data_IF_068718967539
#
_entry.id   IF_068718967539
#
_cell.length_a   1.000
_cell.length_b   1.000
_cell.length_c   1.000
_cell.angle_alpha   90.00
_cell.angle_beta   90.00
_cell.angle_gamma   90.00
#
_symmetry.space_group_name_H-M   'P 1'
#
loop_
_entity.id
_entity.type
_entity.pdbx_description
1 polymer ?
#
# COMPACT_ATOMS: atom_id res chain seq x y z
N UNK A 1 27.91 -8.91 17.17
CA UNK A 1 27.89 -9.34 16.33
C UNK A 1 26.22 -8.94 15.22
N UNK A 2 26.82 -8.18 14.17
CA UNK A 2 25.85 -7.76 13.13
C UNK A 2 24.58 -8.87 12.79
N UNK A 3 23.40 -8.60 12.95
CA UNK A 3 21.66 -9.07 12.85
C UNK A 3 21.98 -9.70 11.47
N UNK A 4 23.20 -8.55 10.16
CA UNK A 4 23.15 -9.58 9.03
C UNK A 4 23.99 -10.85 8.44
N UNK A 5 24.62 -11.10 9.77
CA UNK A 5 25.70 -12.02 9.99
C UNK A 5 25.27 -13.39 10.71
N UNK A 6 23.53 -13.11 11.53
CA UNK A 6 23.40 -13.61 12.26
C UNK A 6 22.26 -14.28 10.97
N UNK A 7 21.62 -13.25 10.05
CA UNK A 7 20.11 -14.31 9.43
C UNK A 7 21.71 -14.94 7.87
N UNK A 8 22.64 -14.22 8.07
CA UNK A 8 23.53 -15.33 6.41
C UNK A 8 23.93 -16.31 7.27
N UNK A 9 23.83 -16.70 8.11
CA UNK A 9 24.29 -17.46 8.92
C UNK A 9 23.07 -18.60 9.18
N UNK A 10 21.92 -18.44 9.79
CA UNK A 10 20.81 -19.33 9.46
C UNK A 10 20.29 -19.79 8.14
N UNK A 11 20.83 -19.19 6.94
CA UNK A 11 20.42 -18.93 5.47
C UNK A 11 21.72 -20.06 4.91
N UNK A 12 22.84 -20.85 5.66
CA UNK A 12 23.39 -21.89 5.62
C UNK A 12 23.04 -22.88 5.69
N UNK A 13 23.72 -23.87 4.69
CA UNK A 13 23.76 -25.71 4.88
C UNK A 13 24.82 -25.75 5.49
N UNK A 14 24.34 -26.71 6.57
CA UNK A 14 25.45 -27.68 7.87
C UNK A 14 26.43 -28.41 7.13
N UNK A 15 26.26 -28.96 5.86
CA UNK A 15 27.19 -29.94 5.18
C UNK A 15 28.59 -29.24 4.71
N UNK A 16 28.08 -28.13 3.78
CA UNK A 16 29.10 -27.08 2.95
C UNK A 16 29.42 -25.51 3.00
N UNK A 17 27.69 -25.15 3.96
CA UNK A 17 28.49 -23.82 4.79
C UNK A 17 28.03 -22.98 3.23
N UNK A 18 27.51 -23.13 2.21
CA UNK A 18 26.40 -22.83 1.52
C UNK A 18 25.53 -22.35 1.43
N UNK A 19 25.15 -21.39 0.70
CA UNK A 19 23.44 -20.87 0.87
C UNK A 19 22.26 -21.86 0.79
N UNK A 20 21.77 -22.74 1.49
CA UNK A 20 20.59 -23.49 1.00
C UNK A 20 19.49 -22.68 0.56
N UNK A 21 19.17 -23.19 -0.51
CA UNK A 21 18.20 -22.63 -1.90
C UNK A 21 17.14 -22.87 -1.56
N UNK A 22 16.30 -23.53 -0.48
CA UNK A 22 15.60 -23.80 0.09
C UNK A 22 15.22 -22.96 1.18
N UNK A 23 15.86 -22.45 2.10
CA UNK A 23 15.63 -21.40 3.24
C UNK A 23 15.52 -19.91 2.89
N UNK A 24 16.48 -19.71 1.87
CA UNK A 24 16.50 -18.80 1.11
C UNK A 24 15.27 -18.23 0.11
N UNK A 25 14.44 -19.12 -0.31
CA UNK A 25 13.47 -18.98 -0.98
C UNK A 25 12.09 -19.02 0.43
N UNK A 26 12.04 -19.26 1.60
CA UNK A 26 11.50 -19.01 2.37
C UNK A 26 11.53 -17.91 3.02
N UNK A 27 12.56 -17.88 3.21
CA UNK A 27 12.61 -15.83 3.91
C UNK A 27 12.45 -14.77 3.06
N UNK A 28 13.03 -14.92 1.37
CA UNK A 28 12.52 -13.61 0.59
C UNK A 28 10.86 -13.79 0.59
N UNK A 29 10.15 -15.58 0.84
CA UNK A 29 8.60 -14.82 0.69
C UNK A 29 8.56 -14.46 2.12
N UNK A 30 8.56 -14.60 3.04
CA UNK A 30 8.44 -13.73 4.48
C UNK A 30 9.00 -12.34 3.98
N UNK A 31 9.78 -11.81 3.83
CA UNK A 31 10.39 -10.71 3.72
C UNK A 31 9.66 -9.77 2.50
N UNK A 32 8.71 -10.65 1.65
CA UNK A 32 8.10 -10.25 0.26
C UNK A 32 6.84 -9.92 1.29
N UNK A 33 6.14 -10.55 1.98
CA UNK A 33 4.96 -10.58 2.86
C UNK A 33 4.99 -9.66 3.90
N UNK A 34 6.09 -9.21 4.71
CA UNK A 34 6.68 -8.13 5.60
C UNK A 34 6.73 -6.82 4.53
N UNK A 35 6.84 -6.99 3.44
CA UNK A 35 7.09 -4.93 2.75
C UNK A 35 5.78 -5.10 2.48
N UNK A 36 4.89 -6.16 1.87
CA UNK A 36 3.52 -5.82 1.60
C UNK A 36 2.24 -5.32 3.03
N UNK A 37 2.62 -5.57 3.94
CA UNK A 37 2.31 -5.54 5.38
C UNK A 37 2.27 -4.00 5.52
N UNK A 38 4.26 -3.62 5.69
CA UNK A 38 4.10 -2.19 5.79
C UNK A 38 3.51 -1.73 4.37
N UNK A 39 3.61 -1.28 3.09
CA UNK A 39 3.13 -0.98 2.59
C UNK A 39 1.18 -0.79 2.78
N UNK A 40 0.78 -1.66 3.37
CA UNK A 40 -0.77 -1.50 3.77
C UNK A 40 -0.58 -0.13 4.88
N UNK A 41 0.44 -0.57 6.19
CA UNK A 41 0.49 0.11 7.17
C UNK A 41 0.36 1.63 6.35
N UNK A 42 1.58 2.12 5.61
CA UNK A 42 1.89 3.49 5.15
C UNK A 42 0.34 3.75 4.47
N UNK A 43 -0.26 3.26 3.66
CA UNK A 43 -1.41 3.00 3.10
C UNK A 43 -2.73 3.88 3.52
N UNK A 44 -2.80 3.03 4.85
CA UNK A 44 -3.74 3.25 6.25
C UNK A 44 -3.44 5.38 6.86
N UNK A 45 -2.14 5.69 6.90
CA UNK A 45 -1.54 6.21 7.21
C UNK A 45 -1.73 7.58 6.51
N UNK A 46 -1.69 7.61 4.85
CA UNK A 46 -2.04 8.09 3.87
C UNK A 46 -3.66 8.42 4.17
N UNK A 47 -4.34 7.30 4.26
CA UNK A 47 -6.04 8.13 4.01
C UNK A 47 -6.43 8.48 5.63
N UNK A 48 -5.76 7.94 6.55
CA UNK A 48 -6.47 8.84 7.41
C UNK A 48 -5.39 10.35 7.44
N UNK A 49 -4.70 10.63 7.23
CA UNK A 49 -4.27 12.11 6.81
C UNK A 49 -5.32 12.82 5.86
N UNK A 50 -5.26 12.42 4.34
CA UNK A 50 -6.22 12.69 3.54
C UNK A 50 -7.66 13.08 4.36
N UNK A 51 -8.40 12.25 5.45
CA UNK A 51 -9.85 12.31 6.07
C UNK A 51 -9.61 13.67 6.98
N UNK A 52 -7.74 13.39 8.02
CA UNK A 52 -7.89 14.94 8.72
C UNK A 52 -7.62 15.90 7.91
N UNK A 53 -7.47 16.16 6.72
CA UNK A 53 -6.76 17.52 5.74
C UNK A 53 -8.83 17.44 5.43
N UNK A 54 -9.08 16.81 4.72
CA UNK A 54 -10.58 16.83 4.55
C UNK A 54 -11.00 17.91 5.55
N UNK A 55 -11.53 17.40 6.76
CA UNK A 55 -11.87 17.96 8.00
C UNK A 55 -11.26 19.05 8.11
N UNK A 56 -10.34 19.34 8.33
CA UNK A 56 -9.19 20.80 8.57
C UNK A 56 -9.95 21.93 6.98
N UNK A 57 -10.56 21.32 6.47
CA UNK A 57 -10.64 21.95 4.70
C UNK A 57 -12.37 22.70 5.47
N UNK A 58 -13.24 21.05 5.35
CA UNK A 58 -14.52 21.75 5.68
C UNK A 58 -13.74 22.64 7.16
N UNK A 59 -13.42 22.80 8.11
CA UNK A 59 -13.63 23.85 9.28
C UNK A 59 -12.82 25.07 8.71
N UNK A 60 -11.61 24.86 7.85
CA UNK A 60 -11.72 26.34 7.29
C UNK A 60 -12.51 26.94 6.79
N UNK A 61 -13.57 26.57 5.83
CA UNK A 61 -14.64 26.89 5.40
C UNK A 61 -15.90 27.28 6.28
N UNK A 62 -15.88 26.71 7.40
CA UNK A 62 -16.84 27.45 8.15
C UNK A 62 -16.37 29.08 9.27
N UNK A 63 -15.13 28.28 9.55
CA UNK A 63 -14.62 29.39 9.79
C UNK A 63 -14.36 31.22 8.96
N UNK A 64 -14.30 30.77 7.42
CA UNK A 64 -14.39 31.66 6.44
C UNK A 64 -15.75 32.57 6.29
N UNK A 65 -16.63 31.63 6.55
CA UNK A 65 -17.95 32.34 6.70
C UNK A 65 -18.32 33.03 8.11
N UNK A 66 -17.69 32.50 9.03
CA UNK A 66 -18.08 33.38 10.20
C UNK A 66 -17.00 34.66 10.49
N UNK A 67 -16.19 34.20 10.05
CA UNK A 67 -15.49 35.58 9.78
C UNK A 67 -16.03 37.36 8.77
N UNK A 68 -16.22 36.51 7.66
CA UNK A 68 -17.37 37.58 6.84
C UNK A 68 -18.76 37.87 7.68
N UNK A 69 -19.18 37.10 8.40
CA UNK A 69 -20.05 37.63 8.77
C UNK A 69 -20.21 37.89 10.26
N UNK A 70 -18.90 38.29 11.10
CA UNK A 70 -18.21 39.28 11.80
C UNK A 70 -17.75 40.15 11.22
N UNK A 71 -16.81 40.28 10.04
CA UNK A 71 -16.28 41.29 9.86
C UNK A 71 -17.72 42.73 9.42
N UNK A 72 -18.56 41.97 9.09
CA UNK A 72 -19.89 42.58 8.24
C UNK A 72 -20.53 43.76 9.76
N UNK A 73 -20.19 42.30 10.38
CA UNK A 73 -21.16 42.80 11.74
C UNK A 73 -20.56 43.91 12.78
N UNK A 74 -19.06 43.96 12.79
CA UNK A 74 -17.96 44.92 13.37
C UNK A 74 -18.26 46.27 12.40
N UNK A 75 -17.99 45.98 11.39
CA UNK A 75 -18.28 47.41 10.22
C UNK A 75 -19.68 48.28 10.33
N UNK A 76 -20.99 46.99 10.96
CA UNK A 76 -21.77 48.16 10.76
C UNK A 76 -22.20 48.48 11.94
N UNK A 77 -21.69 48.40 13.20
CA UNK A 77 -21.94 48.78 14.59
C UNK A 77 -20.49 49.87 15.08
N UNK A 78 -19.49 50.28 13.78
CA UNK A 78 -18.55 51.37 14.00
C UNK A 78 -19.58 52.65 13.80
N UNK A 79 -20.70 52.67 13.17
CA UNK A 79 -21.51 53.52 12.56
C UNK A 79 -22.29 54.10 13.98
N UNK A 80 -22.55 53.55 15.24
CA UNK A 80 -23.36 53.10 16.31
C UNK A 80 -23.51 53.12 17.32
N UNK A 81 -22.37 52.02 17.74
CA UNK A 81 -22.29 51.27 18.98
C UNK A 81 -20.66 50.98 19.09
N UNK A 82 -19.88 51.87 19.81
CA UNK A 82 -18.24 51.85 19.77
C UNK A 82 -18.13 50.59 20.89
N UNK A 83 -18.80 50.40 22.16
CA UNK A 83 -18.89 49.54 22.73
C UNK A 83 -19.03 47.76 22.30
N UNK A 84 -19.97 48.01 21.24
CA UNK A 84 -20.21 46.48 20.87
C UNK A 84 -18.96 46.21 19.40
N UNK A 85 -18.67 47.72 18.50
CA UNK A 85 -17.97 47.32 17.71
C UNK A 85 -16.59 47.21 18.55
N UNK A 86 -16.29 46.99 19.68
CA UNK A 86 -14.83 46.69 20.33
C UNK A 86 -15.20 45.33 20.66
N UNK A 87 -16.09 44.77 21.13
CA UNK A 87 -16.53 43.44 21.48
C UNK A 87 -16.55 42.63 20.16
N UNK A 88 -16.98 43.25 18.98
CA UNK A 88 -17.11 42.43 17.72
C UNK A 88 -15.54 42.06 17.22
N UNK A 89 -14.42 43.21 17.42
CA UNK A 89 -13.16 43.25 16.88
C UNK A 89 -12.63 41.99 17.60
N UNK A 90 -12.47 42.14 18.74
CA UNK A 90 -12.06 41.32 19.43
C UNK A 90 -12.27 39.46 19.26
N UNK A 91 -13.58 39.48 19.00
CA UNK A 91 -14.56 37.93 18.88
C UNK A 91 -13.67 37.74 17.34
N UNK A 92 -13.46 39.04 16.34
CA UNK A 92 -12.96 38.87 14.96
C UNK A 92 -11.76 37.99 15.16
N UNK A 93 -10.48 38.42 16.23
CA UNK A 93 -9.16 38.93 16.34
C UNK A 93 -8.96 37.09 17.22
N UNK A 94 -10.18 36.80 18.03
CA UNK A 94 -10.28 35.74 18.47
C UNK A 94 -9.93 34.54 17.63
N UNK A 95 -11.26 34.67 16.37
CA UNK A 95 -11.47 33.88 15.10
C UNK A 95 -10.25 33.76 14.18
N UNK A 96 -9.53 34.79 13.91
CA UNK A 96 -8.25 34.64 12.88
C UNK A 96 -7.50 34.13 13.83
N UNK A 97 -6.59 34.30 14.70
CA UNK A 97 -5.86 33.32 15.60
C UNK A 97 -6.30 31.96 15.39
N UNK A 98 -7.60 31.33 15.18
CA UNK A 98 -8.07 29.68 15.45
C UNK A 98 -7.74 29.77 14.08
N UNK A 99 -8.37 30.29 12.81
CA UNK A 99 -8.05 30.05 11.83
C UNK A 99 -6.18 30.12 11.42
N UNK A 100 -5.24 30.68 11.79
CA UNK A 100 -4.06 30.93 11.82
C UNK A 100 -3.32 28.99 12.14
N UNK A 101 -3.99 29.11 13.26
CA UNK A 101 -3.60 27.69 13.73
C UNK A 101 -4.13 26.50 13.32
N UNK A 102 -5.33 26.57 12.73
CA UNK A 102 -5.66 25.76 11.82
C UNK A 102 -4.98 25.24 10.28
N UNK A 103 -4.59 26.81 10.10
CA UNK A 103 -3.70 26.83 8.62
C UNK A 103 -1.93 25.95 9.11
N UNK A 104 -1.73 26.45 10.08
CA UNK A 104 -0.35 25.34 10.52
C UNK A 104 -0.57 24.07 11.01
N UNK A 105 -1.42 23.77 11.27
CA UNK A 105 -1.72 22.42 11.50
C UNK A 105 -2.34 21.89 10.17
N UNK A 106 -2.71 21.92 8.86
CA UNK A 106 -3.03 22.09 7.81
C UNK A 106 -1.86 21.89 7.13
N UNK A 107 -1.11 22.30 7.43
CA UNK A 107 0.39 22.83 6.41
C UNK A 107 1.44 21.43 7.29
N UNK A 108 1.40 21.68 8.12
CA UNK A 108 1.95 19.95 8.98
C UNK A 108 1.19 18.95 8.41
N UNK A 109 0.13 18.65 8.75
CA UNK A 109 -0.13 17.09 8.01
C UNK A 109 0.01 17.18 6.51
N UNK A 110 -0.50 17.96 5.68
CA UNK A 110 0.29 18.07 4.03
C UNK A 110 1.66 17.85 4.02
N UNK A 111 2.58 18.10 4.66
CA UNK A 111 3.92 17.58 4.92
C UNK A 111 4.20 16.10 5.34
N UNK A 112 2.92 15.71 6.23
CA UNK A 112 3.22 13.89 6.82
C UNK A 112 2.39 13.59 5.66
N UNK A 113 1.62 13.91 5.07
CA UNK A 113 1.19 13.09 4.12
C UNK A 113 1.79 13.12 2.53
N UNK A 114 2.93 13.98 2.41
CA UNK A 114 3.92 14.04 1.27
C UNK A 114 4.81 12.97 1.65
N UNK A 115 5.34 12.84 2.75
CA UNK A 115 6.43 11.94 3.64
C UNK A 115 5.57 10.93 3.73
N UNK A 116 4.58 10.26 4.03
CA UNK A 116 4.65 8.61 3.93
C UNK A 116 4.10 8.16 2.43
N UNK A 117 3.71 9.34 1.54
CA UNK A 117 3.40 9.09 -0.06
C UNK A 117 4.98 8.34 -0.57
N UNK A 118 5.86 9.52 -0.33
CA UNK A 118 7.66 8.97 -0.40
C UNK A 118 7.69 7.82 0.00
N UNK A 119 7.62 7.34 1.59
CA UNK A 119 7.59 6.09 1.88
C UNK A 119 7.09 4.87 1.38
N UNK A 120 5.95 5.16 0.68
CA UNK A 120 5.16 3.72 0.28
C UNK A 120 5.85 3.64 -0.93
N UNK A 121 6.15 4.47 -1.79
CA UNK A 121 6.90 4.59 -3.64
C UNK A 121 8.56 3.65 -2.74
N UNK A 122 8.74 3.87 -2.05
CA UNK A 122 10.47 3.31 -1.44
C UNK A 122 9.78 1.95 -1.26
N UNK A 123 8.57 2.09 -0.28
CA UNK A 123 8.58 0.07 -0.07
C UNK A 123 8.02 -0.34 -1.17
N UNK A 124 7.68 -0.02 -2.21
CA UNK A 124 7.20 -0.33 -3.42
C UNK A 124 8.09 -1.26 -4.72
N UNK A 125 8.68 -0.23 -4.20
CA UNK A 125 10.47 -0.77 -5.17
C UNK A 125 10.73 -1.74 -4.54
N UNK A 126 11.34 -1.38 -3.00
CA UNK A 126 11.85 -2.73 -2.22
C UNK A 126 11.09 -3.71 -2.67
N UNK A 127 9.82 -3.51 -2.49
CA UNK A 127 8.92 -5.32 -2.27
C UNK A 127 9.18 -5.73 -3.90
N UNK A 128 9.09 -4.79 -4.66
CA UNK A 128 9.21 -5.48 -6.28
C UNK A 128 10.68 -5.86 -6.57
N UNK A 129 11.79 -5.28 -5.72
CA UNK A 129 13.22 -5.96 -6.05
C UNK A 129 13.28 -7.91 -5.09
N UNK A 130 12.68 -7.12 -4.06
CA UNK A 130 12.55 -8.71 -3.28
C UNK A 130 11.82 -9.88 -4.23
N UNK A 131 10.73 -9.34 -4.97
CA UNK A 131 10.05 -10.26 -6.01
C UNK A 131 10.75 -10.99 -7.10
N UNK A 132 11.74 -10.05 -7.36
CA UNK A 132 12.80 -9.96 -8.81
C UNK A 132 13.84 -11.32 -7.88
N UNK A 133 14.20 -10.65 -6.31
CA UNK A 133 15.50 -11.74 -5.98
C UNK A 133 14.66 -13.19 -5.60
N UNK A 134 13.12 -13.62 -5.31
CA UNK A 134 12.61 -14.48 -5.33
C UNK A 134 12.40 -15.76 -6.80
N UNK A 135 12.44 -14.52 -7.55
CA UNK A 135 11.99 -15.08 -8.93
C UNK A 135 13.71 -16.11 -9.16
N UNK A 136 14.19 -14.91 -9.45
CA UNK A 136 15.84 -15.54 -9.49
C UNK A 136 16.31 -16.71 -8.37
N UNK A 137 15.98 -16.68 -6.78
CA UNK A 137 16.36 -17.97 -6.40
C UNK A 137 15.26 -19.13 -6.59
N UNK A 138 14.16 -18.75 -6.82
CA UNK A 138 13.55 -19.92 -7.73
C UNK A 138 14.08 -20.69 -8.74
N UNK A 139 14.28 -19.75 -9.81
CA UNK A 139 14.89 -20.73 -11.09
C UNK A 139 16.44 -21.15 -10.75
N UNK A 140 17.32 -20.26 -9.90
CA UNK A 140 18.63 -20.92 -9.52
C UNK A 140 18.81 -22.24 -8.36
N UNK A 141 17.10 -22.47 -7.96
CA UNK A 141 16.80 -23.54 -7.08
C UNK A 141 16.65 -24.89 -8.09
N UNK A 142 15.60 -24.58 -9.24
CA UNK A 142 15.39 -25.27 -10.26
C UNK A 142 16.46 -25.91 -11.07
N UNK A 143 17.52 -25.44 -11.26
CA UNK A 143 18.76 -25.45 -12.16
C UNK A 143 19.63 -26.51 -11.00
N UNK A 144 19.68 -26.20 -9.67
CA UNK A 144 20.41 -27.14 -9.04
C UNK A 144 19.71 -28.01 -8.49
N UNK A 145 18.44 -28.44 -8.27
CA UNK A 145 17.62 -29.69 -8.63
C UNK A 145 17.85 -30.57 -9.69
N UNK A 146 17.84 -29.94 -10.94
CA UNK A 146 17.93 -30.21 -12.06
C UNK A 146 18.92 -31.54 -12.28
N UNK A 147 20.10 -30.62 -12.07
CA UNK A 147 21.68 -30.77 -11.99
C UNK A 147 22.03 -31.75 -11.07
N UNK A 148 21.20 -31.81 -9.72
CA UNK A 148 21.45 -33.00 -8.71
C UNK A 148 20.69 -34.14 -9.24
N UNK A 149 19.42 -34.00 -10.13
CA UNK A 149 18.91 -35.67 -10.37
C UNK A 149 19.51 -35.97 -11.80
N UNK A 150 20.26 -34.92 -12.48
CA UNK A 150 21.06 -35.59 -13.85
C UNK A 150 22.37 -36.49 -12.98
N UNK A 151 22.91 -35.55 -11.82
CA UNK A 151 23.99 -36.72 -11.29
C UNK A 151 23.58 -38.41 -10.87
N UNK A 152 22.53 -37.92 -10.42
CA UNK A 152 22.00 -38.95 -9.78
C UNK A 152 22.14 -40.24 -10.81
N UNK A 153 21.55 -39.42 -11.85
CA UNK A 153 20.39 -40.26 -13.22
C UNK A 153 21.27 -40.21 -14.48
N UNK A 154 22.75 -40.55 -14.69
CA UNK A 154 23.46 -40.34 -15.53
C UNK A 154 23.16 -40.99 -17.32
N UNK A 155 22.48 -42.30 -16.58
CA UNK A 155 21.75 -42.78 -17.98
C UNK A 155 20.27 -41.82 -18.90
N UNK A 156 20.40 -40.72 -18.28
CA UNK A 156 18.96 -39.70 -18.65
C UNK A 156 19.49 -39.20 -20.11
N UNK A 157 19.68 -39.24 -21.13
CA UNK A 157 19.76 -38.34 -21.85
C UNK A 157 19.02 -37.17 -21.98
N UNK A 158 19.73 -36.18 -22.65
CA UNK A 158 18.82 -34.80 -22.41
C UNK A 158 17.64 -34.41 -23.15
N UNK A 159 17.36 -35.55 -24.02
CA UNK A 159 16.13 -36.06 -24.67
C UNK A 159 14.85 -35.80 -23.59
N UNK A 160 15.29 -36.79 -22.57
CA UNK A 160 14.25 -37.32 -21.37
C UNK A 160 14.33 -35.76 -20.18
N UNK A 161 15.29 -34.63 -20.55
CA UNK A 161 15.08 -33.39 -19.23
C UNK A 161 14.20 -33.15 -19.94
N UNK A 162 13.52 -32.94 -21.17
CA UNK A 162 12.55 -31.71 -21.79
C UNK A 162 11.30 -32.20 -21.25
N UNK A 163 10.65 -34.01 -21.25
CA UNK A 163 9.83 -34.58 -20.80
C UNK A 163 9.98 -34.72 -19.33
N UNK A 164 11.12 -35.01 -17.93
CA UNK A 164 11.12 -34.72 -16.68
C UNK A 164 10.83 -32.93 -16.34
N UNK A 165 10.96 -32.21 -17.51
CA UNK A 165 10.24 -31.27 -16.90
C UNK A 165 8.82 -30.57 -17.14
N UNK A 166 8.16 -31.33 -18.23
CA UNK A 166 6.84 -31.61 -18.19
C UNK A 166 5.81 -32.64 -17.44
N UNK A 167 6.69 -33.63 -16.91
CA UNK A 167 6.26 -34.71 -15.58
C UNK A 167 6.61 -33.53 -14.61
N UNK A 168 7.49 -32.90 -14.37
CA UNK A 168 7.38 -32.33 -13.15
C UNK A 168 6.32 -31.35 -12.94
N UNK A 169 6.01 -30.34 -14.12
CA UNK A 169 4.56 -29.54 -14.07
C UNK A 169 3.59 -30.87 -14.13
N UNK A 170 3.41 -31.64 -14.65
CA UNK A 170 2.02 -32.20 -14.48
C UNK A 170 1.70 -32.96 -13.92
N UNK A 171 2.86 -33.54 -12.25
CA UNK A 171 2.79 -33.95 -11.28
C UNK A 171 2.74 -32.47 -10.19
N UNK A 172 2.99 -31.11 -10.23
CA UNK A 172 2.72 -30.08 -9.65
C UNK A 172 0.71 -29.71 -10.27
N UNK A 173 0.20 -30.16 -11.03
CA UNK A 173 -0.79 -30.19 -11.58
C UNK A 173 -1.74 -31.09 -11.00
N UNK A 174 -1.40 -32.07 -10.43
CA UNK A 174 -2.02 -33.69 -10.30
C UNK A 174 -2.22 -33.73 -8.40
N UNK A 175 -2.12 -32.79 -7.91
CA UNK A 175 -2.19 -32.91 -6.07
C UNK A 175 -3.39 -32.04 -5.68
N UNK A 176 -4.23 -32.45 -6.17
CA UNK A 176 -6.04 -32.56 -5.30
C UNK A 176 -6.83 -33.00 -5.79
N UNK A 177 -8.13 -32.71 -5.53
CA UNK A 177 -8.83 -31.96 -4.55
C UNK A 177 -8.73 -32.35 -3.04
N UNK A 178 -9.69 -32.09 -1.89
CA UNK A 178 -10.80 -32.12 -1.74
C UNK A 178 -11.14 -32.18 -0.44
N UNK A 179 -12.04 -31.78 0.50
CA UNK A 179 -13.96 -31.41 0.05
C UNK A 179 -13.94 -29.61 0.35
N UNK A 180 -14.83 -28.94 1.50
CA UNK A 180 -15.45 -28.68 1.03
C UNK A 180 -15.68 -26.77 1.92
N UNK A 181 -16.56 -26.19 1.51
CA UNK A 181 -16.57 -24.72 2.34
C UNK A 181 -17.95 -24.45 3.56
N UNK A 182 -17.65 -23.52 4.17
CA UNK A 182 -18.88 -22.62 4.51
C UNK A 182 -19.43 -21.51 3.74
N UNK A 183 -20.27 -20.65 3.07
CA UNK A 183 -20.88 -20.20 2.19
C UNK A 183 -20.84 -18.67 3.24
N UNK A 184 -20.71 -17.58 2.58
CA UNK A 184 -20.27 -16.14 3.08
C UNK A 184 -20.24 -15.29 2.28
N UNK A 185 -20.84 -15.15 0.84
CA UNK A 185 -21.23 -13.84 0.68
C UNK A 185 -19.89 -12.99 -0.45
N UNK A 186 -19.52 -13.36 -1.45
CA UNK A 186 -18.73 -12.27 -1.63
C UNK A 186 -19.61 -10.88 -2.40
N UNK A 187 -19.37 -9.83 -2.01
CA UNK A 187 -19.55 -8.51 -2.65
C UNK A 187 -19.25 -8.17 -3.86
N UNK A 188 -19.31 -8.75 -5.08
CA UNK A 188 -19.10 -7.89 -6.25
C UNK A 188 -19.04 -6.53 -6.27
N UNK A 189 -18.04 -5.70 -5.93
CA UNK A 189 -17.84 -4.27 -6.25
C UNK A 189 -17.80 -3.86 -7.57
N UNK A 190 -18.34 -4.00 -8.71
CA UNK A 190 -17.82 -2.90 -9.51
C UNK A 190 -17.86 -1.86 -9.63
N UNK A 191 -16.59 -1.32 -10.37
CA UNK A 191 -16.56 0.13 -10.04
C UNK A 191 -17.35 1.10 -10.58
N UNK A 192 -17.90 2.33 -10.32
CA UNK A 192 -19.10 3.58 -10.62
C UNK A 192 -18.75 3.52 -12.14
N UNK A 193 -17.22 3.49 -12.67
CA UNK A 193 -16.92 3.47 -13.96
C UNK A 193 -17.21 2.64 -14.76
N UNK A 194 -17.25 1.17 -14.87
CA UNK A 194 -17.65 -0.10 -15.24
C UNK A 194 -19.24 -0.01 -15.62
N UNK A 195 -20.23 0.24 -14.33
CA UNK A 195 -21.21 0.58 -14.57
C UNK A 195 -21.88 1.63 -15.37
N UNK A 196 -20.83 3.15 -15.51
CA UNK A 196 -21.47 3.90 -16.37
C UNK A 196 -20.73 3.82 -17.51
N UNK A 197 -19.65 3.27 -18.09
CA UNK A 197 -19.28 2.80 -19.47
C UNK A 197 -20.56 1.69 -20.22
N UNK A 198 -21.12 0.94 -19.07
CA UNK A 198 -21.77 0.09 -19.46
C UNK A 198 -23.38 0.51 -19.83
N UNK A 199 -23.83 1.53 -19.35
CA UNK A 199 -25.15 2.20 -19.34
C UNK A 199 -25.01 3.64 -20.64
N UNK A 200 -23.94 3.79 -20.74
CA UNK A 200 -23.92 4.80 -22.00
C UNK A 200 -23.47 4.12 -23.48
N UNK A 201 -23.36 2.99 -22.95
CA UNK A 201 -23.67 1.73 -24.48
C UNK A 201 -24.53 1.55 -24.68
N UNK A 202 -25.22 1.35 -23.77
CA UNK A 202 -26.62 1.11 -24.02
C UNK A 202 -27.93 2.38 -24.40
N UNK A 203 -27.68 3.12 -23.75
CA UNK A 203 -28.06 4.52 -24.25
C UNK A 203 -28.42 4.63 -26.06
N UNK A 204 -26.73 5.10 -26.13
CA UNK A 204 -26.26 4.93 -27.86
C UNK A 204 -26.66 3.88 -28.90
N UNK A 205 -27.77 2.57 -27.96
CA UNK A 205 -28.04 1.34 -28.89
C UNK A 205 -29.60 1.37 -28.91
N UNK A 206 -30.56 2.12 -28.52
CA UNK A 206 -31.79 2.23 -28.85
C UNK A 206 -32.27 3.24 -29.82
N UNK A 207 -32.73 2.80 -31.10
CA UNK A 207 -33.47 4.08 -31.91
C UNK A 207 -34.42 4.81 -31.13
#
# INVERSE_FOLDING_TARGET
MSVLGRVLRSLQDAKDGSLDSERVCVQLVQDCRHAEQHMTGLARQCDQLKAELAGAGEQSERLAQRHGELEQAALAALDGDPGRAHALAQALAELENEQEALAVRRAYDEKRLAYYRRRWLEAERHYHDLCRQLAMARASRCVRQTMAAIREHPAVTLINAKQALAHIRAREQQVQPDEPAPAGGQAHRHSADEVLARLRQQRNTRP
#
